data_IF_201472344641
#
_entry.id   IF_201472344641
#
_cell.length_a   1.000
_cell.length_b   1.000
_cell.length_c   1.000
_cell.angle_alpha   90.00
_cell.angle_beta   90.00
_cell.angle_gamma   90.00
#
_symmetry.space_group_name_H-M   'P 1'
#
loop_
_entity.id
_entity.type
_entity.pdbx_description
1 polymer ?
#
# COMPACT_ATOMS: atom_id res chain seq x y z
N UNK A 1 74.24 20.23 -53.36
CA UNK A 1 72.70 20.02 -53.97
C UNK A 1 72.25 19.80 -52.60
N UNK A 2 71.26 20.20 -51.43
CA UNK A 2 70.99 19.57 -50.47
C UNK A 2 69.03 19.06 -51.24
N UNK A 3 69.14 17.79 -50.81
CA UNK A 3 67.88 17.44 -50.48
C UNK A 3 66.80 18.19 -49.70
N UNK A 4 66.18 18.69 -50.21
CA UNK A 4 64.84 18.70 -49.26
C UNK A 4 64.11 17.83 -48.54
N UNK A 5 64.14 17.65 -47.05
CA UNK A 5 62.84 17.18 -46.55
C UNK A 5 61.92 17.52 -46.30
N UNK A 6 60.61 17.39 -47.00
CA UNK A 6 59.32 18.10 -46.52
C UNK A 6 58.79 17.17 -45.51
N UNK A 7 57.93 18.01 -44.81
CA UNK A 7 57.72 17.49 -43.34
C UNK A 7 56.25 17.32 -43.53
N UNK A 8 55.91 15.95 -43.09
CA UNK A 8 54.49 14.96 -43.10
C UNK A 8 53.90 15.32 -41.67
N UNK A 9 53.14 16.22 -41.56
CA UNK A 9 52.64 16.52 -40.09
C UNK A 9 50.85 16.38 -40.74
N UNK A 10 50.51 16.00 -39.59
CA UNK A 10 48.88 16.87 -39.61
C UNK A 10 47.60 15.24 -39.63
N UNK A 11 48.13 13.88 -39.97
CA UNK A 11 47.41 12.89 -39.76
C UNK A 11 47.27 12.39 -38.64
N UNK A 12 48.35 12.40 -37.60
CA UNK A 12 48.20 11.85 -36.36
C UNK A 12 47.60 12.64 -35.64
N UNK A 13 47.57 14.10 -36.10
CA UNK A 13 47.22 15.05 -34.96
C UNK A 13 45.50 15.05 -35.12
N UNK A 14 45.38 15.14 -36.60
CA UNK A 14 43.68 15.12 -36.99
C UNK A 14 42.76 13.81 -36.11
N UNK A 15 43.34 12.67 -36.25
CA UNK A 15 42.85 11.39 -35.72
C UNK A 15 42.84 11.40 -34.28
N UNK A 16 43.93 12.48 -33.42
CA UNK A 16 43.74 12.19 -32.14
C UNK A 16 42.65 13.35 -31.47
N UNK A 17 42.80 14.28 -32.55
CA UNK A 17 41.23 15.45 -32.13
C UNK A 17 39.94 14.73 -32.94
N UNK A 18 39.68 13.82 -33.42
CA UNK A 18 38.75 13.13 -34.28
C UNK A 18 38.29 11.84 -32.42
N UNK A 19 39.52 11.48 -32.12
CA UNK A 19 39.23 10.33 -31.05
C UNK A 19 38.79 11.30 -29.80
N UNK A 20 39.15 12.28 -29.28
CA UNK A 20 38.91 13.37 -28.19
C UNK A 20 37.68 13.78 -27.94
N UNK A 21 37.31 14.16 -29.30
CA UNK A 21 36.19 14.75 -29.63
C UNK A 21 34.65 13.32 -29.51
N UNK A 22 34.91 12.12 -30.05
CA UNK A 22 34.16 11.14 -30.04
C UNK A 22 33.86 10.78 -28.29
N UNK A 23 35.23 11.07 -27.75
CA UNK A 23 35.14 10.13 -26.42
C UNK A 23 34.27 11.40 -25.72
N UNK A 24 34.37 12.63 -25.87
CA UNK A 24 33.27 13.96 -24.95
C UNK A 24 32.23 13.36 -25.36
N UNK A 25 31.64 13.23 -26.41
CA UNK A 25 30.49 13.15 -27.32
C UNK A 25 29.51 11.68 -26.58
N UNK A 26 30.40 10.59 -26.03
CA UNK A 26 30.09 9.55 -25.97
C UNK A 26 30.05 9.76 -24.42
N UNK A 27 30.67 10.48 -23.04
CA UNK A 27 30.62 10.92 -22.10
C UNK A 27 29.72 11.56 -21.69
N UNK A 28 29.06 12.40 -22.69
CA UNK A 28 27.73 13.21 -22.30
C UNK A 28 26.87 12.56 -22.52
N UNK A 29 26.68 11.16 -23.41
CA UNK A 29 25.32 10.62 -23.67
C UNK A 29 25.33 9.58 -22.63
N UNK A 30 26.25 9.06 -21.82
CA UNK A 30 26.79 8.07 -20.81
C UNK A 30 25.72 9.13 -19.40
N UNK A 31 26.63 10.26 -19.23
CA UNK A 31 26.28 10.96 -18.66
C UNK A 31 24.52 11.68 -18.33
N UNK A 32 24.19 12.18 -19.67
CA UNK A 32 22.54 11.75 -20.22
C UNK A 32 22.05 11.18 -19.74
N UNK A 33 21.99 9.57 -20.00
CA UNK A 33 21.00 8.25 -19.65
C UNK A 33 21.50 8.04 -18.16
N UNK A 34 22.32 8.46 -17.14
CA UNK A 34 22.88 8.30 -15.73
C UNK A 34 21.75 9.20 -15.12
N UNK A 35 21.10 10.19 -15.44
CA UNK A 35 20.17 11.47 -15.23
C UNK A 35 18.85 11.00 -15.28
N UNK A 36 18.10 9.93 -15.74
CA UNK A 36 17.27 9.86 -16.33
C UNK A 36 16.72 8.06 -15.58
N UNK A 37 17.49 7.53 -15.02
CA UNK A 37 17.00 6.88 -13.70
C UNK A 37 16.45 7.27 -12.65
N UNK A 38 15.30 8.00 -12.83
CA UNK A 38 14.20 8.20 -11.64
C UNK A 38 13.90 6.99 -11.19
N UNK A 39 14.30 6.77 -9.74
CA UNK A 39 14.11 5.24 -9.20
C UNK A 39 12.75 5.52 -8.86
N UNK A 40 11.33 4.86 -8.90
CA UNK A 40 10.13 4.88 -8.52
C UNK A 40 10.31 5.37 -7.32
N UNK A 41 9.83 6.35 -6.69
CA UNK A 41 9.35 6.43 -5.10
C UNK A 41 8.09 5.60 -5.02
N UNK A 42 9.01 4.54 -3.98
CA UNK A 42 8.35 3.12 -3.44
C UNK A 42 7.60 2.99 -2.73
N UNK A 43 6.04 3.23 -2.06
CA UNK A 43 5.56 2.81 -0.50
C UNK A 43 4.48 1.97 -0.82
N UNK A 44 3.94 1.51 0.31
CA UNK A 44 3.73 0.25 0.91
C UNK A 44 5.65 -0.50 0.52
N UNK A 45 6.22 -0.89 1.24
CA UNK A 45 7.31 -0.66 1.58
C UNK A 45 8.13 -1.93 0.25
N UNK A 46 8.93 -1.68 -0.32
CA UNK A 46 9.79 -2.58 -1.16
C UNK A 46 8.87 -1.91 -2.97
N UNK A 47 8.41 -0.98 -2.69
CA UNK A 47 8.04 -0.74 -4.09
C UNK A 47 6.72 -1.16 -4.30
N UNK A 48 5.90 -0.66 -3.74
CA UNK A 48 4.22 -0.87 -4.22
C UNK A 48 4.13 0.89 -5.07
N UNK A 49 3.64 0.21 -6.32
CA UNK A 49 2.91 1.18 -7.23
C UNK A 49 2.18 2.04 -6.79
N UNK A 50 1.84 2.96 -7.20
CA UNK A 50 0.67 4.32 -6.96
C UNK A 50 -0.72 3.84 -7.52
N UNK A 51 -1.29 3.64 -6.80
CA UNK A 51 -2.54 3.43 -7.31
C UNK A 51 -3.81 4.07 -6.92
N UNK A 52 -3.79 5.27 -7.07
CA UNK A 52 -5.04 6.09 -6.87
C UNK A 52 -6.57 5.40 -7.75
N UNK A 53 -6.17 5.24 -8.70
CA UNK A 53 -7.20 4.48 -9.71
C UNK A 53 -7.48 3.13 -9.43
N UNK A 54 -8.11 2.34 -9.73
CA UNK A 54 -8.48 0.85 -9.67
C UNK A 54 -8.88 0.33 -8.34
N UNK A 55 -7.51 -0.55 -7.56
CA UNK A 55 -7.97 -0.89 -6.15
C UNK A 55 -7.91 0.29 -5.44
N UNK A 56 -7.29 1.21 -5.24
CA UNK A 56 -6.91 2.47 -4.76
C UNK A 56 -8.44 3.65 -4.39
N UNK A 57 -9.39 3.26 -5.69
CA UNK A 57 -10.46 4.15 -6.05
C UNK A 57 -11.27 4.44 -4.59
N UNK A 58 -11.09 3.44 -3.56
CA UNK A 58 -11.96 3.46 -2.14
C UNK A 58 -10.73 3.25 -1.57
N UNK A 59 -9.58 3.92 -1.83
CA UNK A 59 -8.51 3.55 -0.07
C UNK A 59 -9.09 5.62 0.28
N UNK A 60 -9.20 5.26 1.66
CA UNK A 60 -9.39 6.47 2.33
C UNK A 60 -8.36 6.76 3.58
N UNK A 61 -7.92 7.85 4.12
CA UNK A 61 -6.95 8.03 5.10
C UNK A 61 -7.67 8.49 6.20
N UNK A 62 -7.79 7.81 7.45
CA UNK A 62 -8.57 7.54 8.58
C UNK A 62 -7.04 8.19 9.67
N UNK A 63 -7.42 9.48 10.13
CA UNK A 63 -7.03 10.18 11.26
C UNK A 63 -7.79 10.52 12.81
N UNK A 64 -6.98 10.28 13.61
CA UNK A 64 -7.34 10.27 14.86
C UNK A 64 -7.22 11.64 16.01
N UNK A 65 -8.16 11.85 16.99
CA UNK A 65 -7.18 13.13 17.99
C UNK A 65 -6.20 12.63 18.36
N UNK A 66 -6.36 11.37 18.86
CA UNK A 66 -4.87 11.20 19.24
C UNK A 66 -3.44 10.69 18.99
N UNK A 67 -3.52 11.12 16.95
CA UNK A 67 -2.67 11.02 16.60
C UNK A 67 -2.15 9.42 15.92
N UNK A 68 -3.89 8.79 15.29
CA UNK A 68 -3.83 7.51 15.06
C UNK A 68 -3.55 8.15 13.71
N UNK A 69 -3.40 7.17 13.03
CA UNK A 69 -2.88 7.61 10.83
C UNK A 69 -3.39 5.86 10.56
N UNK A 70 -3.90 5.74 10.08
CA UNK A 70 -4.20 4.69 9.12
C UNK A 70 -5.07 4.45 8.04
N UNK A 71 -5.11 3.61 7.48
CA UNK A 71 -5.76 3.25 6.07
C UNK A 71 -7.49 2.60 6.51
N UNK A 72 -8.13 3.19 5.29
CA UNK A 72 -9.74 2.35 5.31
C UNK A 72 -10.06 2.11 3.68
N UNK A 73 -11.22 1.52 3.71
CA UNK A 73 -11.45 1.57 2.61
C UNK A 73 -13.19 1.84 2.69
N UNK A 74 -13.65 2.75 1.44
CA UNK A 74 -14.90 2.60 1.23
C UNK A 74 -15.53 1.59 0.63
N UNK A 75 -16.79 1.31 1.37
CA UNK A 75 -17.80 -0.43 0.59
C UNK A 75 -19.34 0.26 0.42
N UNK A 76 -19.52 1.47 0.84
CA UNK A 76 -20.92 2.08 0.72
C UNK A 76 -20.43 3.38 0.93
N UNK A 77 -21.47 4.73 0.09
CA UNK A 77 -21.02 6.08 0.13
C UNK A 77 -20.76 6.59 1.37
N UNK A 78 -21.20 6.18 2.27
CA UNK A 78 -20.99 6.69 3.98
C UNK A 78 -20.32 5.50 4.73
N UNK A 79 -19.91 4.73 4.14
CA UNK A 79 -19.43 3.63 5.37
C UNK A 79 -18.29 3.18 4.52
N UNK A 80 -17.16 3.04 5.86
CA UNK A 80 -15.71 3.01 5.51
C UNK A 80 -15.44 1.62 6.74
N UNK A 81 -15.15 0.71 5.95
CA UNK A 81 -14.23 -0.84 6.80
C UNK A 81 -12.58 -0.28 6.93
N UNK A 82 -12.13 -0.70 7.72
CA UNK A 82 -10.83 -0.56 8.58
C UNK A 82 -10.69 -1.42 9.60
N UNK A 83 -9.66 -1.62 10.54
CA UNK A 83 -9.19 -2.19 11.16
C UNK A 83 -9.77 -1.88 12.36
N UNK A 84 -10.16 -2.39 13.63
CA UNK A 84 -10.52 -2.27 14.78
C UNK A 84 -9.56 -1.60 15.39
N UNK A 85 -8.25 -1.98 15.77
CA UNK A 85 -7.18 -1.29 16.59
C UNK A 85 -6.94 0.01 16.08
N UNK A 86 -7.63 0.70 14.89
CA UNK A 86 -7.34 2.22 14.28
C UNK A 86 -8.48 3.27 15.14
N UNK A 87 -9.38 2.17 15.40
CA UNK A 87 -10.67 3.26 16.01
C UNK A 87 -10.93 3.16 17.00
N UNK A 88 -9.77 2.54 17.73
CA UNK A 88 -10.13 2.42 19.52
C UNK A 88 -11.28 3.53 20.19
N UNK A 89 -12.27 3.36 21.09
CA UNK A 89 -12.93 3.82 22.04
C UNK A 89 -12.19 5.44 22.63
N UNK A 90 -12.65 6.44 22.52
CA UNK A 90 -12.17 7.64 23.55
C UNK A 90 -11.48 8.55 22.78
N UNK A 91 -11.76 8.43 21.26
CA UNK A 91 -10.77 9.27 20.30
C UNK A 91 -11.99 9.61 19.07
N UNK A 92 -11.60 11.03 18.44
CA UNK A 92 -12.62 11.65 17.51
C UNK A 92 -11.65 11.33 16.42
N UNK A 93 -12.67 10.48 15.28
CA UNK A 93 -11.91 10.23 14.06
C UNK A 93 -12.53 10.96 12.62
N UNK A 94 -11.77 11.21 11.78
CA UNK A 94 -11.70 11.69 10.35
C UNK A 94 -11.56 10.80 9.65
N UNK A 95 -11.94 11.33 8.12
CA UNK A 95 -11.16 10.39 6.76
C UNK A 95 -10.49 12.21 6.54
N UNK A 96 -9.70 11.58 5.57
CA UNK A 96 -8.98 12.96 4.57
C UNK A 96 -9.85 13.15 3.13
N UNK A 97 -10.05 13.87 2.75
CA UNK A 97 -10.49 14.03 1.49
C UNK A 97 -9.84 15.29 0.48
N UNK A 98 -9.80 15.34 -0.75
CA UNK A 98 -8.86 15.76 -1.11
C UNK A 98 -9.68 16.43 -2.28
N UNK A 99 -9.99 18.42 -2.44
CA UNK A 99 -10.81 18.27 -3.00
C UNK A 99 -10.61 18.73 -4.94
N UNK A 100 -11.11 19.10 -5.38
CA UNK A 100 -10.35 19.36 -6.83
C UNK A 100 -9.34 20.17 -6.99
N UNK A 101 -8.91 21.36 -5.78
CA UNK A 101 -8.53 22.21 -6.05
C UNK A 101 -6.26 21.07 -5.45
N UNK A 102 -6.99 19.54 -5.13
CA UNK A 102 -6.23 18.81 -4.21
C UNK A 102 -5.37 19.70 -2.73
N UNK A 103 -6.21 20.63 -2.21
CA UNK A 103 -6.19 20.66 -0.57
C UNK A 103 -6.98 19.84 -0.13
N UNK A 104 -6.05 19.35 1.07
CA UNK A 104 -6.82 18.18 2.08
C UNK A 104 -7.98 18.81 3.08
N UNK A 105 -9.05 18.57 2.93
CA UNK A 105 -9.78 18.34 4.20
C UNK A 105 -11.07 17.34 4.81
N UNK A 106 -10.52 17.55 5.91
CA UNK A 106 -11.12 16.83 6.79
C UNK A 106 -13.04 16.38 7.34
N UNK A 107 -13.43 15.29 6.73
CA UNK A 107 -14.53 14.56 6.97
C UNK A 107 -14.97 14.04 8.08
N UNK A 108 -15.77 14.32 9.20
CA UNK A 108 -16.30 13.89 10.41
C UNK A 108 -16.84 12.35 10.08
N UNK A 109 -16.38 11.39 10.58
CA UNK A 109 -17.16 10.42 11.39
C UNK A 109 -18.45 10.37 12.57
N UNK A 110 -18.88 9.99 11.56
CA UNK A 110 -20.47 10.40 12.88
C UNK A 110 -20.53 9.19 13.54
N UNK A 111 -20.39 7.71 13.57
CA UNK A 111 -20.39 6.51 14.45
C UNK A 111 -19.44 5.53 13.95
N UNK A 112 -18.49 4.93 14.97
CA UNK A 112 -18.15 4.00 15.12
C UNK A 112 -18.62 3.00 15.83
N UNK A 113 -18.59 1.87 14.93
CA UNK A 113 -18.64 0.66 15.51
C UNK A 113 -17.40 -0.25 15.40
N UNK A 114 -16.94 -0.81 16.32
CA UNK A 114 -15.34 -1.78 16.35
C UNK A 114 -16.04 -3.19 16.70
N UNK A 115 -15.95 -4.63 16.01
CA UNK A 115 -16.08 -5.64 16.24
C UNK A 115 -16.05 -6.36 18.01
N UNK A 116 -17.10 -6.76 18.66
CA UNK A 116 -17.05 -7.50 20.21
C UNK A 116 -16.22 -8.10 20.44
N UNK A 117 -15.32 -8.72 19.63
CA UNK A 117 -14.94 -9.97 19.68
C UNK A 117 -13.35 -9.44 19.21
N UNK A 118 -12.86 -8.08 19.58
CA UNK A 118 -11.78 -7.76 19.26
C UNK A 118 -11.12 -7.80 20.24
N UNK A 119 -9.70 -8.31 20.32
CA UNK A 119 -8.57 -8.12 21.58
C UNK A 119 -7.06 -7.93 20.88
N UNK A 120 -6.71 -6.64 21.13
CA UNK A 120 -6.04 -5.88 21.12
C UNK A 120 -4.61 -6.40 21.69
N UNK A 121 -4.40 -7.32 22.43
CA UNK A 121 -3.10 -8.00 23.22
C UNK A 121 -3.34 -9.82 21.95
N UNK A 122 -4.35 -10.12 21.48
CA UNK A 122 -4.06 -10.72 20.37
C UNK A 122 -3.42 -10.61 18.87
N UNK A 123 -4.02 -9.07 18.57
CA UNK A 123 -3.19 -8.59 17.93
C UNK A 123 -2.06 -8.13 17.59
N UNK A 124 -1.72 -7.46 18.64
CA UNK A 124 -0.32 -7.35 18.97
C UNK A 124 0.83 -8.59 19.30
N UNK A 125 0.38 -9.59 19.36
CA UNK A 125 0.62 -10.87 19.10
C UNK A 125 0.54 -11.86 17.76
N UNK A 126 0.47 -11.04 17.02
CA UNK A 126 -0.01 -11.53 15.65
C UNK A 126 -0.75 -12.65 15.80
N UNK A 127 -1.47 -13.00 17.14
CA UNK A 127 -2.53 -13.85 16.50
C UNK A 127 -3.83 -13.39 16.10
N UNK A 128 -4.91 -14.52 15.36
CA UNK A 128 -5.95 -13.73 14.83
C UNK A 128 -7.37 -13.76 16.21
N UNK A 129 -7.61 -12.46 15.81
CA UNK A 129 -9.00 -11.59 16.39
C UNK A 129 -10.14 -10.66 15.48
N UNK A 130 -10.65 -10.14 15.75
CA UNK A 130 -11.85 -9.93 15.28
C UNK A 130 -11.42 -8.29 15.21
N UNK A 131 -9.96 -7.93 14.19
CA UNK A 131 -10.03 -6.83 13.89
C UNK A 131 -9.93 -6.27 12.89
N UNK A 132 -11.31 -6.12 12.95
CA UNK A 132 -12.34 -5.24 12.11
C UNK A 132 -12.95 -4.12 12.66
N UNK A 133 -13.71 -3.45 11.66
CA UNK A 133 -14.62 -2.18 12.38
C UNK A 133 -14.88 -1.44 11.05
N UNK A 134 -15.78 -0.81 11.54
CA UNK A 134 -16.96 -0.17 10.91
C UNK A 134 -17.10 2.17 10.51
N UNK A 135 -16.91 2.69 10.23
CA UNK A 135 -17.13 3.58 10.25
C UNK A 135 -17.99 4.36 9.28
N UNK A 136 -18.90 5.19 10.30
CA UNK A 136 -20.23 6.00 9.23
C UNK A 136 -19.46 7.20 9.33
N UNK A 137 -19.64 8.07 7.90
CA UNK A 137 -19.36 9.04 7.63
C UNK A 137 -20.99 9.99 7.44
N UNK A 138 -20.50 11.26 8.05
CA UNK A 138 -21.52 12.27 7.88
C UNK A 138 -21.94 12.55 6.65
N UNK A 139 -21.33 12.59 6.28
CA UNK A 139 -22.14 12.80 4.45
C UNK A 139 -21.15 11.63 3.36
N UNK A 140 -21.71 11.64 2.30
CA UNK A 140 -20.86 10.37 1.42
C UNK A 140 -19.27 11.25 1.04
N UNK A 141 -18.41 10.16 1.24
CA UNK A 141 -17.07 10.53 0.77
C UNK A 141 -16.76 10.93 -0.55
N UNK A 142 -16.39 12.24 -0.67
CA UNK A 142 -16.06 12.78 -1.97
C UNK A 142 -14.36 11.96 -3.07
N UNK A 143 -14.92 12.40 -4.48
CA UNK A 143 -13.76 11.76 -5.01
C UNK A 143 -13.23 10.12 -4.85
N UNK A 144 -14.37 9.05 -4.49
CA UNK A 144 -13.87 8.05 -4.07
C UNK A 144 -15.43 6.96 -4.49
N UNK A 145 -15.07 5.61 -4.89
CA UNK A 145 -15.68 4.86 -5.28
C UNK A 145 -15.74 4.14 -4.33
N UNK A 146 -16.44 3.42 -3.97
CA UNK A 146 -17.38 2.14 -2.97
C UNK A 146 -16.41 0.82 -3.79
N UNK A 147 -15.44 0.04 -3.02
CA UNK A 147 -15.26 -1.23 -3.17
C UNK A 147 -16.72 -2.41 -2.77
N UNK A 148 -16.47 -3.75 -3.77
CA UNK A 148 -17.70 -4.52 -3.27
C UNK A 148 -16.85 -5.11 -2.26
N UNK A 149 -17.78 -5.87 -1.36
CA UNK A 149 -17.08 -7.31 -0.38
C UNK A 149 -17.38 -7.91 -0.81
N UNK A 150 -16.30 -8.68 -0.51
CA UNK A 150 -16.08 -10.60 -0.87
C UNK A 150 -15.81 -11.76 0.28
N UNK A 151 -15.66 -12.70 -0.10
CA UNK A 151 -14.92 -13.59 1.08
C UNK A 151 -13.92 -14.12 0.09
N UNK A 152 -13.14 -14.86 1.22
CA UNK A 152 -11.44 -14.96 0.23
C UNK A 152 -11.76 -16.78 -0.01
N UNK A 153 -11.14 -16.87 -1.36
CA UNK A 153 -11.57 -18.75 -1.78
C UNK A 153 -10.89 -19.63 -0.77
N UNK A 154 -11.13 -20.30 -0.44
CA UNK A 154 -11.22 -21.44 0.55
C UNK A 154 -10.86 -22.58 0.09
N UNK A 155 -9.33 -23.30 0.08
CA UNK A 155 -8.79 -23.01 0.85
C UNK A 155 -7.14 -21.89 0.88
N UNK A 156 -7.23 -21.26 1.54
CA UNK A 156 -5.91 -20.69 1.43
C UNK A 156 -5.21 -21.17 0.86
N UNK A 157 -4.39 -21.34 -0.08
CA UNK A 157 -3.10 -22.01 -0.23
C UNK A 157 -1.33 -21.20 -0.58
N UNK A 158 -0.42 -22.05 -0.42
CA UNK A 158 0.15 -20.88 -0.91
C UNK A 158 0.79 -20.81 -1.82
N UNK A 159 1.04 -19.35 -2.06
CA UNK A 159 1.05 -18.96 -3.17
C UNK A 159 -0.36 -18.30 -3.46
N UNK A 160 -1.40 -18.38 -2.84
CA UNK A 160 -2.57 -17.60 -3.10
C UNK A 160 -2.27 -16.20 -3.54
N UNK A 161 -2.76 -15.34 -4.80
CA UNK A 161 -2.53 -14.16 -4.72
C UNK A 161 -3.75 -13.14 -4.37
N UNK A 162 -3.04 -11.94 -3.59
CA UNK A 162 -3.72 -11.61 -2.83
C UNK A 162 -3.43 -9.33 -3.27
N UNK A 163 -3.81 -8.65 -3.26
CA UNK A 163 -3.54 -7.24 -3.64
C UNK A 163 -3.74 -6.30 -2.30
N UNK A 164 -2.93 -5.84 -1.45
CA UNK A 164 -3.31 -4.82 -0.24
C UNK A 164 -3.21 -3.15 -1.07
N UNK A 165 -3.95 -2.23 -0.47
CA UNK A 165 -3.61 -1.35 -0.77
C UNK A 165 -3.87 -0.87 0.40
N UNK A 166 -3.09 0.45 0.34
CA UNK A 166 -2.69 1.43 1.52
C UNK A 166 -1.95 3.17 1.39
N UNK A 167 -2.15 3.77 2.30
CA UNK A 167 -0.99 4.70 2.51
C UNK A 167 0.17 5.32 3.21
N UNK A 168 -0.05 4.32 3.87
CA UNK A 168 1.20 3.85 4.74
C UNK A 168 2.65 4.07 4.34
N UNK A 169 3.63 4.44 5.43
CA UNK A 169 4.89 4.93 4.76
C UNK A 169 5.78 3.65 4.40
N UNK A 170 6.76 4.15 3.24
CA UNK A 170 7.60 3.81 2.93
C UNK A 170 8.79 3.70 3.06
N UNK A 171 8.73 4.41 3.96
CA UNK A 171 10.41 4.40 5.04
C UNK A 171 9.53 3.91 6.39
N UNK A 172 10.57 3.14 7.33
CA UNK A 172 9.71 2.98 8.19
C UNK A 172 10.37 3.90 9.26
N UNK A 173 9.54 4.69 10.14
CA UNK A 173 10.06 5.26 10.74
C UNK A 173 10.00 7.18 10.25
N UNK A 174 9.86 7.28 8.60
CA UNK A 174 9.47 8.43 7.74
C UNK A 174 8.27 8.63 7.69
N UNK A 175 7.49 9.22 8.56
CA UNK A 175 6.49 9.67 8.14
C UNK A 175 6.22 10.58 7.38
N UNK A 176 6.85 11.74 6.29
CA UNK A 176 6.54 12.07 5.56
C UNK A 176 6.58 11.17 4.55
N UNK A 177 7.15 10.02 4.08
CA UNK A 177 7.03 9.01 3.36
C UNK A 177 5.45 8.35 2.67
N UNK A 178 4.81 8.50 4.05
CA UNK A 178 3.30 8.03 3.97
C UNK A 178 2.00 9.03 3.27
N UNK A 179 0.80 8.71 2.68
CA UNK A 179 -0.23 9.51 2.61
C UNK A 179 -0.73 9.20 1.10
N UNK A 180 0.49 9.23 0.23
CA UNK A 180 0.17 7.96 -1.18
C UNK A 180 -0.50 6.93 -1.53
N UNK A 181 -1.83 6.79 -1.78
CA UNK A 181 -2.15 5.69 -2.01
C UNK A 181 -1.72 4.59 -3.01
N UNK A 182 -1.38 3.25 -2.39
CA UNK A 182 -0.39 2.51 -3.63
C UNK A 182 -1.02 1.33 -3.30
N UNK A 183 -0.59 0.42 -4.15
CA UNK A 183 -0.89 -0.88 -4.33
C UNK A 183 0.06 -2.25 -4.18
N UNK A 184 0.14 -3.15 -3.86
CA UNK A 184 0.95 -4.40 -4.28
C UNK A 184 0.55 -5.56 -4.26
N UNK A 185 0.22 -6.67 -4.96
CA UNK A 185 0.44 -8.07 -4.86
C UNK A 185 1.66 -8.95 -4.23
N UNK A 186 0.56 -9.75 -2.96
CA UNK A 186 1.19 -10.43 -2.25
C UNK A 186 0.79 -11.85 -2.56
N UNK A 187 1.66 -12.92 -1.99
CA UNK A 187 1.14 -14.19 -1.65
C UNK A 187 0.88 -14.78 -0.11
N UNK A 188 -0.15 -15.61 -0.37
CA UNK A 188 -0.12 -16.39 0.71
C UNK A 188 1.07 -17.40 1.50
N UNK A 189 0.80 -17.46 2.82
CA UNK A 189 2.03 -18.51 3.26
C UNK A 189 1.36 -19.20 3.77
N UNK A 190 -0.19 -19.55 3.23
CA UNK A 190 -1.09 -21.05 3.75
C UNK A 190 -1.21 -21.23 4.84
N UNK A 191 -0.45 -20.83 5.62
CA UNK A 191 -0.59 -20.74 7.26
C UNK A 191 -0.90 -19.47 8.26
N UNK A 192 -1.69 -19.13 9.22
CA UNK A 192 -2.41 -20.40 9.79
C UNK A 192 -4.03 -20.49 8.97
N UNK A 193 -4.31 -20.12 8.09
CA UNK A 193 -5.35 -20.18 6.59
C UNK A 193 -6.40 -18.92 6.65
N UNK A 194 -7.70 -20.15 6.90
CA UNK A 194 -9.05 -18.76 7.09
C UNK A 194 -9.24 -18.22 8.70
N UNK A 195 -8.61 -18.26 9.31
CA UNK A 195 -8.66 -17.22 10.55
C UNK A 195 -7.66 -16.31 10.23
N UNK A 196 -6.69 -15.86 9.82
CA UNK A 196 -5.91 -15.20 9.73
C UNK A 196 -4.64 -15.63 8.48
N UNK A 197 -5.28 -14.74 7.37
CA UNK A 197 -4.21 -14.34 6.04
C UNK A 197 -2.82 -14.23 6.58
N UNK A 198 -1.92 -14.84 6.68
CA UNK A 198 0.04 -14.24 5.97
C UNK A 198 -0.02 -13.74 4.70
N UNK A 199 0.67 -12.88 4.34
CA UNK A 199 1.33 -12.44 2.73
C UNK A 199 2.66 -12.08 3.02
N UNK A 200 2.86 -12.25 2.20
CA UNK A 200 4.48 -12.21 1.69
C UNK A 200 4.91 -11.75 0.34
N UNK A 201 5.93 -10.98 0.20
CA UNK A 201 5.94 -10.46 -1.40
C UNK A 201 6.70 -11.88 -2.03
N UNK A 202 5.99 -12.02 -3.26
CA UNK A 202 6.50 -13.21 -3.85
C UNK A 202 7.71 -13.60 -4.58
N UNK A 203 8.78 -12.62 -4.51
CA UNK A 203 10.36 -12.67 -4.43
C UNK A 203 11.39 -13.79 -3.50
N UNK A 204 11.11 -12.66 -2.40
CA UNK A 204 12.29 -12.70 -1.00
C UNK A 204 11.28 -13.21 -0.16
N UNK A 205 10.03 -13.85 -0.35
CA UNK A 205 9.18 -14.47 0.41
C UNK A 205 9.21 -14.35 2.30
N UNK A 206 9.42 -12.99 2.28
CA UNK A 206 9.42 -11.81 3.79
C UNK A 206 11.17 -12.51 4.56
N UNK A 207 12.25 -12.96 3.36
CA UNK A 207 13.31 -13.38 3.93
C UNK A 207 14.47 -12.12 3.69
N UNK A 208 13.98 -11.16 3.14
CA UNK A 208 14.96 -9.50 3.28
C UNK A 208 13.25 -8.77 2.97
N UNK A 209 13.88 -7.23 2.90
CA UNK A 209 13.23 -6.30 2.75
C UNK A 209 12.19 -6.42 1.26
N UNK A 210 11.23 -6.84 1.48
CA UNK A 210 10.54 -6.75 0.11
C UNK A 210 8.92 -5.68 0.38
N UNK A 211 7.93 -6.03 -0.61
CA UNK A 211 6.69 -6.11 -0.22
C UNK A 211 6.00 -6.19 0.54
N UNK A 212 5.74 -5.29 1.06
CA UNK A 212 4.59 -5.64 2.26
C UNK A 212 3.93 -4.65 3.20
N UNK A 213 2.92 -4.63 4.00
CA UNK A 213 2.31 -3.62 4.53
C UNK A 213 3.38 -2.63 6.23
N UNK A 214 3.14 -1.52 6.27
CA UNK A 214 3.88 -0.61 6.77
C UNK A 214 3.21 -0.10 8.08
N UNK A 215 3.95 1.13 8.62
CA UNK A 215 2.57 1.91 9.32
C UNK A 215 2.05 3.10 8.93
N UNK A 216 0.63 3.02 9.05
CA UNK A 216 -0.52 3.37 8.24
C UNK A 216 -1.14 2.95 7.22
N UNK A 217 -0.39 1.77 6.87
CA UNK A 217 -1.57 0.17 6.16
C UNK A 217 -2.42 -0.19 6.76
N UNK A 218 -2.06 -0.40 7.80
CA UNK A 218 -3.43 -0.87 9.23
C UNK A 218 -4.62 -0.21 8.47
N UNK A 219 -5.95 -1.40 8.61
CA UNK A 219 -7.33 -1.35 8.14
C UNK A 219 -7.22 -1.18 6.69
N UNK A 220 -6.14 -0.95 5.73
CA UNK A 220 -6.46 -0.70 4.46
C UNK A 220 -6.78 -1.94 4.02
N UNK A 221 -7.73 -2.19 2.97
CA UNK A 221 -8.17 -3.58 1.88
C UNK A 221 -7.31 -4.31 1.30
N UNK A 222 -7.88 -5.91 1.88
CA UNK A 222 -6.80 -6.80 0.87
C UNK A 222 -7.94 -7.37 -0.06
N UNK A 223 -7.57 -7.15 -1.48
CA UNK A 223 -8.57 -7.73 -2.21
C UNK A 223 -7.75 -8.74 -2.96
N UNK A 224 -8.98 -9.82 -3.32
CA UNK A 224 -9.12 -11.17 -4.42
C UNK A 224 -9.58 -11.00 -5.80
N UNK A 225 -9.04 -11.06 -6.56
CA UNK A 225 -9.45 -11.08 -7.89
C UNK A 225 -10.91 -11.86 -7.80
N UNK A 226 -12.16 -12.12 -8.39
CA UNK A 226 -13.29 -12.71 -8.52
C UNK A 226 -13.40 -12.31 -10.16
N UNK A 227 -14.40 -13.07 -10.79
CA UNK A 227 -14.78 -13.12 -11.68
C UNK A 227 -15.85 -11.46 -12.35
N UNK A 228 -16.49 -11.00 -11.27
CA UNK A 228 -17.09 -9.60 -11.48
C UNK A 228 -15.48 -8.37 -11.01
N UNK A 229 -14.55 -8.77 -10.83
CA UNK A 229 -13.63 -7.83 -10.61
C UNK A 229 -12.98 -7.79 -9.07
N UNK A 230 -12.09 -6.98 -8.92
CA UNK A 230 -11.35 -7.31 -7.17
C UNK A 230 -12.66 -7.00 -5.88
N UNK A 231 -12.25 -8.10 -5.07
CA UNK A 231 -13.30 -7.82 -3.68
C UNK A 231 -12.90 -7.21 -2.53
N UNK A 232 -12.94 -7.14 -1.68
CA UNK A 232 -12.43 -6.70 -0.46
C UNK A 232 -12.76 -8.34 0.00
N UNK A 233 -11.79 -8.81 0.72
CA UNK A 233 -11.86 -10.46 1.56
C UNK A 233 -11.09 -10.11 2.62
N UNK A 234 -10.38 -8.91 3.44
CA UNK A 234 -10.06 -8.69 4.81
C UNK A 234 -9.34 -7.08 4.92
N UNK A 235 -8.96 -7.12 5.98
CA UNK A 235 -8.28 -6.00 6.28
C UNK A 235 -6.85 -6.00 6.69
N UNK A 236 -5.57 -5.02 6.48
CA UNK A 236 -4.75 -4.73 6.79
C UNK A 236 -4.68 -5.25 8.65
N UNK A 237 -3.58 -5.93 8.95
CA UNK A 237 -3.70 -5.58 10.63
C UNK A 237 -2.63 -5.52 11.18
N UNK A 238 -1.44 -6.01 11.06
CA UNK A 238 -0.05 -5.93 11.32
C UNK A 238 0.96 -6.48 10.44
N UNK A 239 2.05 -6.33 10.52
CA UNK A 239 3.45 -6.14 9.69
C UNK A 239 4.09 -6.58 10.37
N UNK A 240 5.62 -7.38 9.95
CA UNK A 240 6.60 -7.34 10.73
C UNK A 240 7.87 -6.69 9.71
N UNK A 241 9.43 -6.82 9.74
CA UNK A 241 10.26 -6.81 8.96
C UNK A 241 10.79 -8.38 8.66
N UNK A 242 11.68 -8.43 8.07
CA UNK A 242 12.37 -9.82 7.18
C UNK A 242 12.18 -10.73 8.80
N UNK A 243 12.12 -11.77 8.54
CA UNK A 243 12.49 -12.66 9.31
C UNK A 243 11.47 -12.99 10.32
N UNK A 244 10.29 -12.36 10.89
CA UNK A 244 9.38 -11.48 11.56
C UNK A 244 9.73 -11.11 12.51
N UNK A 245 10.98 -10.37 12.58
CA UNK A 245 11.62 -9.20 12.81
C UNK A 245 11.07 -7.67 13.13
N UNK A 246 10.78 -6.95 14.05
CA UNK A 246 9.97 -5.73 14.22
C UNK A 246 10.26 -4.70 13.19
N UNK A 247 9.29 -4.39 12.34
CA UNK A 247 9.72 -4.11 11.14
C UNK A 247 8.11 -3.81 9.75
N UNK A 248 8.85 -3.27 8.67
CA UNK A 248 8.14 -3.62 7.72
C UNK A 248 8.18 -4.20 6.40
N UNK A 249 7.94 -4.78 5.50
CA UNK A 249 8.28 -5.32 4.10
C UNK A 249 8.36 -7.02 4.67
N UNK A 250 8.06 -7.63 5.72
CA UNK A 250 8.21 -8.88 6.22
C UNK A 250 7.14 -9.32 5.34
N UNK A 251 6.39 -10.18 6.58
CA UNK A 251 4.88 -10.34 6.80
C UNK A 251 4.01 -9.47 7.05
N UNK A 252 2.88 -9.94 6.44
CA UNK A 252 1.61 -8.75 6.45
C UNK A 252 0.47 -9.49 7.07
N UNK A 253 0.22 -8.92 8.04
CA UNK A 253 -1.27 -9.99 8.35
C UNK A 253 -2.41 -9.50 8.37
N UNK A 254 -3.09 -10.13 7.53
CA UNK A 254 -4.46 -9.34 7.43
C UNK A 254 -5.74 -10.34 7.79
N UNK A 255 -6.70 -9.92 8.67
CA UNK A 255 -8.01 -10.25 9.32
C UNK A 255 -8.85 -10.19 7.63
N UNK A 256 -9.40 -11.88 7.72
CA UNK A 256 -10.22 -11.82 6.42
C UNK A 256 -11.52 -11.47 6.95
N UNK A 257 -12.46 -11.45 5.85
CA UNK A 257 -13.90 -11.10 6.65
C UNK A 257 -15.18 -11.80 6.96
N UNK A 258 -14.03 -13.64 6.53
CA UNK A 258 -14.82 -14.60 6.49
C UNK A 258 -16.11 -15.04 7.49
N UNK A 259 -15.48 -14.78 8.87
CA UNK A 259 -16.30 -14.52 10.10
C UNK A 259 -16.87 -13.42 10.47
N UNK A 260 -16.39 -12.08 9.96
CA UNK A 260 -17.31 -10.91 10.30
C UNK A 260 -18.40 -9.99 9.18
N UNK A 261 -17.92 -10.81 7.82
CA UNK A 261 -18.71 -10.34 7.04
C UNK A 261 -20.53 -10.25 7.48
N UNK A 262 -20.90 -11.30 8.22
CA UNK A 262 -22.35 -10.76 8.62
C UNK A 262 -22.69 -9.94 9.43
N UNK A 263 -22.01 -9.68 10.69
CA UNK A 263 -21.82 -8.19 11.24
C UNK A 263 -21.41 -6.90 10.72
N UNK A 264 -20.64 -6.86 9.77
CA UNK A 264 -20.08 -6.28 9.04
C UNK A 264 -21.60 -5.34 8.24
N UNK A 265 -22.22 -5.91 7.53
CA UNK A 265 -23.92 -5.90 6.57
C UNK A 265 -24.65 -5.65 7.67
N UNK A 266 -25.21 -6.39 8.75
CA UNK A 266 -25.86 -5.97 9.84
C UNK A 266 -25.78 -4.39 10.38
N UNK A 267 -24.15 -3.96 10.71
CA UNK A 267 -24.53 -2.76 10.97
C UNK A 267 -24.20 -1.59 9.93
N UNK A 268 -23.92 -2.30 8.86
CA UNK A 268 -23.86 -1.15 7.63
C UNK A 268 -25.73 -0.45 6.92
N UNK A 269 -26.60 -2.61 7.51
CA UNK A 269 -27.61 -2.15 7.20
C UNK A 269 -28.52 -1.30 8.42
N UNK A 270 -27.92 -1.26 10.09
CA UNK A 270 -28.37 -0.40 10.87
C UNK A 270 -28.18 0.98 10.70
N UNK A 271 -27.34 1.48 10.24
CA UNK A 271 -27.08 2.53 9.66
C UNK A 271 -27.29 2.84 8.25
N UNK A 272 -28.24 2.43 7.94
CA UNK A 272 -29.19 2.77 6.86
C UNK A 272 -28.47 2.26 5.04
N UNK A 273 -27.66 1.82 5.29
CA UNK A 273 -26.57 1.13 4.19
C UNK A 273 -26.76 0.51 3.57
N UNK A 274 -27.70 -0.63 2.54
CA UNK A 274 -27.59 -1.40 1.18
C UNK A 274 -26.00 -1.96 1.07
N UNK A 275 -25.74 -2.92 1.06
CA UNK A 275 -24.36 -3.56 0.58
C UNK A 275 -24.62 -4.71 -0.16
#
# INVERSE_FOLDING_TARGET
MPLGTSPIPDLAMSVARGIAAAMKILARIIAGLALLAVTPANAIVGGGAPSAEGVGRSVVTIVGSRGNFCTGALIAPKIVLTAAHCVQPGADYKIVEYGADKQPSLQDVKSVAVHPGFNMQAMLAHRATADVALLQLSSPARGKTPSTLGLPNIPILVGSRFTIAGIGVTVRGDGKSGGTIRAAGLIATGKPGSLQIRLVDPVNQGRSDGLGACTGDSGGPVFEDKQTGPAIIGVVSWSTGPNGSAGCGGLTGVTPLTLYRDWLLQIARQWGAGL
#
